data_IF_868914759738
#
_entry.id   IF_868914759738
#
_cell.length_a   1.000
_cell.length_b   1.000
_cell.length_c   1.000
_cell.angle_alpha   90.00
_cell.angle_beta   90.00
_cell.angle_gamma   90.00
#
_symmetry.space_group_name_H-M   'P 1'
#
loop_
_entity.id
_entity.type
_entity.pdbx_description
1 polymer ?
#
# COMPACT_ATOMS: atom_id res chain seq x y z
N UNK A 1 54.63 10.86 9.92
CA UNK A 1 53.96 11.43 9.17
C UNK A 1 52.75 10.08 8.77
N UNK A 2 52.12 10.26 9.13
CA UNK A 2 51.16 9.31 9.20
C UNK A 2 49.41 9.42 8.58
N UNK A 3 49.70 8.81 7.23
CA UNK A 3 48.56 9.04 6.22
C UNK A 3 47.50 7.99 6.59
N UNK A 4 46.30 8.91 6.73
CA UNK A 4 45.26 7.85 6.98
C UNK A 4 44.36 7.84 5.39
N UNK A 5 44.77 6.63 5.03
CA UNK A 5 43.72 6.18 3.75
C UNK A 5 42.22 5.71 4.93
N UNK A 6 41.27 6.77 4.18
CA UNK A 6 39.81 6.47 4.86
C UNK A 6 38.99 5.76 3.88
N UNK A 7 39.23 4.57 3.32
CA UNK A 7 38.71 3.44 2.68
C UNK A 7 37.08 3.88 2.72
N UNK A 8 36.50 4.76 1.60
CA UNK A 8 34.96 4.91 1.92
C UNK A 8 34.02 3.57 1.11
N UNK A 9 33.54 3.26 1.76
CA UNK A 9 33.30 1.80 1.74
C UNK A 9 31.73 2.02 1.17
N UNK A 10 31.37 2.00 0.40
CA UNK A 10 29.64 2.15 -0.64
C UNK A 10 29.36 0.93 -0.52
N UNK A 11 28.25 0.84 -0.06
CA UNK A 11 27.28 -0.30 0.36
C UNK A 11 26.79 -0.33 -0.61
N UNK A 12 26.96 -0.73 -2.23
CA UNK A 12 26.01 -0.88 -3.00
C UNK A 12 24.77 -1.78 -2.22
N UNK A 13 23.38 -1.01 -2.06
CA UNK A 13 22.48 -2.03 -1.87
C UNK A 13 22.04 -2.91 -2.81
N UNK A 14 22.28 -4.04 -3.11
CA UNK A 14 21.68 -5.12 -4.35
C UNK A 14 20.02 -5.45 -3.98
N UNK A 15 19.46 -3.92 -4.56
CA UNK A 15 18.16 -3.91 -4.27
C UNK A 15 17.87 -5.68 -5.48
N UNK A 16 17.49 -6.83 -5.00
CA UNK A 16 17.14 -7.78 -5.22
C UNK A 16 15.72 -7.65 -5.71
N UNK A 17 15.40 -8.24 -7.00
CA UNK A 17 13.99 -7.75 -7.68
C UNK A 17 12.62 -8.95 -6.48
N UNK A 18 12.08 -7.82 -6.28
CA UNK A 18 10.63 -8.41 -5.29
C UNK A 18 11.62 -7.23 -3.65
N UNK A 19 10.47 -6.05 -3.22
CA UNK A 19 10.58 -5.92 -2.66
C UNK A 19 10.51 -6.56 -1.05
N UNK A 20 11.52 -6.76 -0.56
CA UNK A 20 11.88 -7.17 0.61
C UNK A 20 11.43 -6.42 2.19
N UNK A 21 10.31 -5.83 1.49
CA UNK A 21 10.04 -4.45 2.92
C UNK A 21 9.52 -5.58 3.76
N UNK A 22 9.18 -5.01 4.61
CA UNK A 22 8.47 -5.97 5.73
C UNK A 22 7.03 -5.82 5.50
N UNK A 23 5.71 -6.94 5.56
CA UNK A 23 4.35 -7.13 5.38
C UNK A 23 3.81 -5.69 6.43
N UNK A 24 3.66 -4.65 6.28
CA UNK A 24 3.15 -4.11 7.04
C UNK A 24 1.03 -4.51 7.20
N UNK A 25 0.71 -4.06 8.01
CA UNK A 25 -1.13 -4.02 8.44
C UNK A 25 -1.56 -3.13 8.27
N UNK A 26 -2.54 -3.90 7.70
CA UNK A 26 -4.27 -2.69 6.96
C UNK A 26 -3.94 -1.10 8.32
N UNK A 27 -4.34 -1.44 9.47
CA UNK A 27 -4.24 -0.70 10.43
C UNK A 27 -2.85 0.50 10.72
N UNK A 28 -1.76 0.13 10.36
CA UNK A 28 -0.73 0.71 10.16
C UNK A 28 -0.62 1.40 8.82
N UNK A 29 -0.99 0.99 8.20
CA UNK A 29 -1.42 1.54 6.76
C UNK A 29 -2.24 2.83 6.96
N UNK A 30 -3.77 2.84 7.85
CA UNK A 30 -4.73 3.63 8.12
C UNK A 30 -4.10 5.00 8.76
N UNK A 31 -2.71 4.80 9.73
CA UNK A 31 -2.26 5.70 10.99
C UNK A 31 -1.28 6.24 9.59
N UNK A 32 -0.67 6.14 8.80
CA UNK A 32 0.42 6.16 7.54
C UNK A 32 0.27 6.93 6.25
N UNK A 33 -0.43 7.65 6.82
CA UNK A 33 -1.05 8.19 5.33
C UNK A 33 0.18 8.64 4.11
N UNK A 34 0.97 8.77 4.21
CA UNK A 34 2.27 8.91 2.88
C UNK A 34 2.65 8.04 2.73
N UNK A 35 3.13 6.40 3.41
CA UNK A 35 3.74 5.69 3.01
C UNK A 35 2.57 4.69 2.31
N UNK A 36 0.73 4.69 2.70
CA UNK A 36 -0.01 4.40 2.11
C UNK A 36 -0.02 4.93 0.60
N UNK A 37 -0.49 6.06 0.35
CA UNK A 37 -0.42 6.78 -1.35
C UNK A 37 0.47 6.68 -1.33
N UNK A 38 2.08 6.82 -1.32
CA UNK A 38 3.04 5.94 -1.84
C UNK A 38 3.34 4.11 -2.21
N UNK A 39 2.78 3.82 -1.62
CA UNK A 39 2.53 2.60 -1.87
C UNK A 39 1.61 2.01 -2.44
N UNK A 40 0.54 2.28 -3.15
CA UNK A 40 -0.81 2.38 -3.53
C UNK A 40 -0.27 2.96 -5.09
N UNK A 41 0.70 4.06 -5.21
CA UNK A 41 0.89 4.31 -6.30
C UNK A 41 2.40 3.32 -6.96
N UNK A 42 2.98 3.38 -6.06
CA UNK A 42 4.15 1.88 -6.59
C UNK A 42 3.06 0.80 -7.05
N UNK A 43 1.82 0.09 -6.63
CA UNK A 43 1.09 -0.78 -6.77
C UNK A 43 0.59 -0.43 -8.47
N UNK A 44 0.20 0.58 -8.75
CA UNK A 44 -0.34 1.17 -9.94
C UNK A 44 0.76 0.75 -11.08
N UNK A 45 1.97 1.06 -10.73
CA UNK A 45 3.21 1.16 -11.65
C UNK A 45 3.36 -0.64 -11.91
N UNK A 46 2.88 -1.40 -11.58
CA UNK A 46 3.32 -3.00 -11.60
C UNK A 46 1.79 -3.71 -11.86
N UNK A 47 1.03 -3.58 -12.44
CA UNK A 47 -0.37 -4.39 -12.39
C UNK A 47 -0.19 -5.62 -12.28
N UNK A 48 0.83 -6.40 -12.51
CA UNK A 48 1.09 -8.09 -12.18
C UNK A 48 1.43 -8.20 -11.05
N UNK A 49 3.00 -8.57 -10.72
CA UNK A 49 3.10 -9.28 -9.13
C UNK A 49 3.01 -8.55 -8.50
N UNK A 50 3.44 -7.08 -8.21
CA UNK A 50 3.76 -5.72 -7.42
C UNK A 50 2.45 -5.55 -7.03
N UNK A 51 1.42 -5.85 -7.49
CA UNK A 51 0.04 -5.51 -7.44
C UNK A 51 -1.06 -6.70 -6.26
N UNK A 52 -0.25 -7.62 -6.21
CA UNK A 52 -0.62 -9.00 -5.82
C UNK A 52 0.47 -8.63 -4.27
N UNK A 53 1.05 -8.21 -4.31
CA UNK A 53 1.78 -7.98 -2.97
C UNK A 53 1.21 -8.28 -1.50
N UNK A 54 1.12 -8.23 -0.47
CA UNK A 54 0.69 -8.24 0.72
C UNK A 54 0.52 -6.96 1.09
N UNK A 55 1.72 -5.80 0.73
CA UNK A 55 1.79 -4.79 1.06
C UNK A 55 0.78 -3.61 0.43
N UNK A 56 0.88 -3.85 -1.31
CA UNK A 56 -0.22 -3.38 -2.03
C UNK A 56 -1.96 -3.64 -1.69
N UNK A 57 -2.00 -5.32 -1.21
CA UNK A 57 -3.61 -5.69 -0.27
C UNK A 57 -3.79 -4.75 0.69
N UNK A 58 -3.08 -4.52 1.63
CA UNK A 58 -2.81 -3.86 2.96
C UNK A 58 -3.04 -2.40 2.68
N UNK A 59 -2.50 -1.97 1.69
CA UNK A 59 -2.49 -0.13 1.46
C UNK A 59 -3.70 0.26 1.28
N UNK A 60 -4.12 -1.21 0.01
CA UNK A 60 -5.61 -0.50 -0.70
C UNK A 60 -7.02 -0.68 0.15
N UNK A 61 -6.86 -1.58 0.75
CA UNK A 61 -7.84 -2.37 1.50
C UNK A 61 -7.93 -1.01 3.03
N UNK A 62 -6.60 -0.17 3.69
CA UNK A 62 -6.67 0.73 4.26
C UNK A 62 -7.02 1.78 3.62
N UNK A 63 -7.25 2.17 2.74
CA UNK A 63 -7.58 3.59 1.23
C UNK A 63 -9.02 2.56 1.39
N UNK A 64 -9.43 2.00 1.36
CA UNK A 64 -11.61 1.70 1.03
C UNK A 64 -11.69 1.74 2.21
N UNK A 65 -11.43 1.67 3.32
CA UNK A 65 -11.64 1.74 4.93
C UNK A 65 -11.69 2.85 5.10
N UNK A 66 -10.33 4.06 4.72
CA UNK A 66 -11.08 5.32 4.89
C UNK A 66 -11.73 6.05 4.33
N UNK A 67 -11.96 5.69 3.03
CA UNK A 67 -13.06 6.27 2.31
C UNK A 67 -14.12 5.06 2.26
N UNK A 68 -14.85 4.61 3.24
CA UNK A 68 -16.07 4.01 3.45
C UNK A 68 -16.41 4.89 4.84
N UNK A 69 -15.17 5.06 5.48
CA UNK A 69 -15.46 6.14 6.79
C UNK A 69 -15.73 7.33 6.87
N UNK A 70 -15.45 8.01 5.61
CA UNK A 70 -15.67 9.37 5.40
C UNK A 70 -16.68 9.43 4.35
N UNK A 71 -17.78 8.26 3.91
CA UNK A 71 -19.18 8.40 3.31
C UNK A 71 -19.91 8.49 4.13
N UNK A 72 -19.36 8.14 5.45
CA UNK A 72 -20.80 7.52 6.74
C UNK A 72 -21.02 6.24 6.15
N UNK A 73 -20.92 4.93 6.70
CA UNK A 73 -21.93 4.23 6.32
C UNK A 73 -22.98 3.89 5.86
N UNK A 74 -23.33 3.95 4.40
CA UNK A 74 -24.41 3.77 4.39
C UNK A 74 -24.95 2.53 4.19
N UNK A 75 -25.91 2.18 4.57
CA UNK A 75 -26.65 1.26 4.95
C UNK A 75 -27.54 1.22 4.02
N UNK A 76 -27.27 0.51 2.83
CA UNK A 76 -27.96 0.48 1.25
C UNK A 76 -29.22 -0.42 1.94
N UNK A 77 -30.46 -0.21 1.88
CA UNK A 77 -31.56 -0.73 1.97
C UNK A 77 -31.67 -1.87 1.14
N UNK A 78 -32.07 -3.26 1.51
CA UNK A 78 -31.88 -4.49 0.79
C UNK A 78 -32.65 -4.04 -0.95
N UNK A 79 -32.53 -4.68 -1.91
CA UNK A 79 -32.84 -4.50 -2.99
C UNK A 79 -33.84 -5.35 -3.50
N UNK A 80 -35.05 -4.57 -3.26
CA UNK A 80 -36.22 -5.14 -3.68
C UNK A 80 -36.23 -5.91 -5.29
N UNK A 81 -36.15 -7.10 -5.48
CA UNK A 81 -36.37 -7.45 -6.86
C UNK A 81 -37.75 -7.61 -7.39
N UNK A 82 -38.84 -7.11 -6.83
CA UNK A 82 -39.79 -7.57 -6.81
C UNK A 82 -40.68 -5.99 -7.51
N UNK A 83 -40.09 -5.10 -7.02
CA UNK A 83 -40.05 -3.74 -7.52
C UNK A 83 -39.42 -3.72 -9.09
N UNK A 84 -40.26 -3.90 -10.07
CA UNK A 84 -39.84 -3.48 -11.56
C UNK A 84 -39.42 -2.11 -11.75
N UNK A 85 -38.45 -1.57 -12.26
CA UNK A 85 -38.64 -0.10 -12.30
C UNK A 85 -39.46 0.07 -13.28
N UNK A 86 -39.95 1.29 -12.66
CA UNK A 86 -41.12 2.22 -13.65
C UNK A 86 -40.17 2.85 -15.25
#
# INVERSE_FOLDING_TARGET
MKKAVRSLVIVALLAGCGENTPVQSVDWYKTHDMERKNMIAKCKTSPGELAASPNCINAQKAQNEKDLSRRGYLTLPPVDFSKKGD
#
